data_IF_709841445289
#
_entry.id   IF_709841445289
#
_cell.length_a   1.000
_cell.length_b   1.000
_cell.length_c   1.000
_cell.angle_alpha   90.00
_cell.angle_beta   90.00
_cell.angle_gamma   90.00
#
_symmetry.space_group_name_H-M   'P 1'
#
loop_
_entity.id
_entity.type
_entity.pdbx_description
1 polymer ?
#
# COMPACT_ATOMS: atom_id res chain seq x y z
N UNK A 1 -26.97 52.33 24.97
CA UNK A 1 -27.99 50.79 25.44
C UNK A 1 -29.62 51.69 24.59
N UNK A 2 -29.75 50.23 23.73
CA UNK A 2 -31.42 50.27 23.20
C UNK A 2 -31.73 51.08 21.81
N UNK A 3 -32.10 50.00 21.40
CA UNK A 3 -31.80 49.24 20.17
C UNK A 3 -32.62 49.87 18.45
N UNK A 4 -31.57 48.89 17.93
CA UNK A 4 -31.71 48.89 16.64
C UNK A 4 -33.05 47.62 16.54
N UNK A 5 -33.78 47.41 15.52
CA UNK A 5 -34.33 46.86 14.91
C UNK A 5 -36.18 47.31 13.51
N UNK A 6 -35.28 46.70 12.20
CA UNK A 6 -35.66 46.93 11.18
C UNK A 6 -37.27 46.42 11.12
N UNK A 7 -38.26 47.02 10.20
CA UNK A 7 -39.68 46.78 9.49
C UNK A 7 -39.96 45.70 9.37
N UNK A 8 -41.26 44.97 9.63
CA UNK A 8 -42.38 44.14 8.72
C UNK A 8 -41.61 43.42 7.65
N UNK A 9 -42.39 42.31 7.30
CA UNK A 9 -43.49 42.14 7.43
C UNK A 9 -44.29 40.28 7.66
N UNK A 10 -45.68 40.71 7.97
CA UNK A 10 -46.14 39.53 8.89
C UNK A 10 -47.25 39.06 7.49
N UNK A 11 -47.48 37.75 7.62
CA UNK A 11 -48.39 36.48 7.67
C UNK A 11 -49.28 37.04 6.05
N UNK A 12 -49.70 35.49 5.57
CA UNK A 12 -50.77 35.46 5.54
C UNK A 12 -50.81 34.13 4.73
N UNK A 13 -51.24 32.46 4.67
CA UNK A 13 -52.21 31.77 4.81
C UNK A 13 -52.70 31.36 4.13
N UNK A 14 -53.01 30.41 3.13
CA UNK A 14 -53.45 28.36 3.44
C UNK A 14 -53.45 27.95 2.27
N UNK A 15 -52.66 26.57 2.58
CA UNK A 15 -53.41 25.53 1.68
C UNK A 15 -54.32 25.50 0.95
N UNK A 16 -54.12 24.07 -0.05
CA UNK A 16 -54.46 23.08 0.62
C UNK A 16 -53.35 21.74 -0.98
N UNK A 17 -52.99 20.87 -0.36
CA UNK A 17 -52.99 19.39 -1.00
C UNK A 17 -53.14 18.78 -2.15
N UNK A 18 -52.33 17.57 -2.87
CA UNK A 18 -52.19 16.44 -3.01
C UNK A 18 -51.23 16.32 -3.43
N UNK A 19 -50.14 15.21 -2.20
CA UNK A 19 -50.11 13.96 -2.30
C UNK A 19 -49.45 13.08 -2.94
N UNK A 20 -48.07 12.74 -3.49
CA UNK A 20 -47.58 11.35 -3.18
C UNK A 20 -46.34 11.59 -2.20
N UNK A 21 -46.71 10.77 -0.93
CA UNK A 21 -46.11 9.48 -0.68
C UNK A 21 -44.54 9.30 -0.87
N UNK A 22 -43.54 9.40 0.10
CA UNK A 22 -43.51 8.52 1.55
C UNK A 22 -41.95 7.88 1.58
N UNK A 23 -41.22 8.37 2.36
CA UNK A 23 -40.08 7.60 2.47
C UNK A 23 -39.16 8.29 3.29
N UNK A 24 -39.12 8.80 4.48
CA UNK A 24 -38.05 9.27 5.51
C UNK A 24 -37.77 7.49 6.10
N UNK A 25 -36.32 6.94 5.34
CA UNK A 25 -35.63 5.69 6.15
C UNK A 25 -34.76 6.26 6.12
N UNK A 26 -34.73 6.84 7.52
CA UNK A 26 -33.29 6.84 8.58
C UNK A 26 -32.70 5.47 8.40
N UNK A 27 -31.45 5.33 7.42
CA UNK A 27 -30.66 3.83 7.98
C UNK A 27 -29.02 4.32 8.12
N UNK A 28 -28.79 4.32 9.41
CA UNK A 28 -28.88 3.60 10.48
C UNK A 28 -27.90 2.27 9.96
N UNK A 29 -26.57 2.46 10.84
CA UNK A 29 -25.31 1.77 10.20
C UNK A 29 -25.16 1.93 8.86
N UNK A 30 -23.47 2.02 8.46
CA UNK A 30 -22.47 1.47 8.70
C UNK A 30 -21.57 2.25 8.58
N UNK A 31 -20.83 3.04 9.66
CA UNK A 31 -19.90 2.90 10.00
C UNK A 31 -18.76 1.96 9.67
N UNK A 32 -18.35 2.16 7.94
CA UNK A 32 -17.18 1.55 7.70
C UNK A 32 -16.23 2.29 8.83
N UNK A 33 -16.17 1.57 9.75
CA UNK A 33 -14.51 1.56 10.44
C UNK A 33 -13.86 0.85 9.71
N UNK A 34 -13.53 1.10 8.77
CA UNK A 34 -12.10 0.88 8.10
C UNK A 34 -11.12 0.81 9.43
N UNK A 35 -10.70 -0.25 10.15
CA UNK A 35 -9.38 -0.01 10.97
C UNK A 35 -8.86 1.20 11.18
N UNK A 36 -9.03 2.06 11.82
CA UNK A 36 -8.52 3.36 11.21
C UNK A 36 -7.13 3.29 11.52
N UNK A 37 -6.51 2.81 10.11
CA UNK A 37 -4.95 2.68 10.40
C UNK A 37 -4.32 3.70 10.59
N UNK A 38 -3.81 3.92 11.88
CA UNK A 38 -2.96 4.86 12.22
C UNK A 38 -1.54 5.33 11.51
N UNK A 39 -1.52 5.90 10.48
CA UNK A 39 -0.01 6.33 9.63
C UNK A 39 0.12 7.55 10.64
N UNK A 40 1.99 7.06 10.89
CA UNK A 40 2.64 7.82 11.74
C UNK A 40 3.15 8.89 10.24
N UNK A 41 3.62 9.71 9.81
CA UNK A 41 4.13 10.44 8.85
C UNK A 41 5.24 11.38 9.76
N UNK A 42 6.55 11.08 8.78
CA UNK A 42 7.39 11.61 9.17
C UNK A 42 8.34 12.89 7.86
N UNK A 43 8.15 13.38 8.28
CA UNK A 43 9.06 14.86 7.45
C UNK A 43 10.26 14.74 7.96
N UNK A 44 11.34 14.35 6.88
CA UNK A 44 12.77 14.54 7.52
C UNK A 44 13.60 15.20 6.99
N UNK A 45 13.15 16.16 6.31
CA UNK A 45 14.48 17.26 5.82
C UNK A 45 13.56 18.61 6.25
N UNK A 46 12.34 18.35 6.54
CA UNK A 46 11.74 20.02 7.14
C UNK A 46 10.94 20.55 6.00
N UNK A 47 10.68 19.79 4.92
CA UNK A 47 9.94 21.05 3.95
C UNK A 47 8.79 20.87 3.91
N UNK A 48 7.65 19.98 4.84
CA UNK A 48 6.34 19.90 4.93
C UNK A 48 5.99 19.15 4.86
N UNK A 49 6.32 17.94 3.39
CA UNK A 49 5.98 16.95 2.93
C UNK A 49 6.77 15.53 3.79
N UNK A 50 6.27 14.74 4.28
CA UNK A 50 6.54 13.54 4.76
C UNK A 50 7.15 12.57 3.68
N UNK A 51 8.32 11.91 3.92
CA UNK A 51 8.59 11.18 3.12
C UNK A 51 8.61 9.71 3.62
N UNK A 52 8.58 9.70 4.64
CA UNK A 52 8.23 8.24 5.25
C UNK A 52 6.62 7.90 5.97
N UNK A 53 6.00 7.07 5.57
CA UNK A 53 4.69 6.94 6.53
C UNK A 53 4.84 5.57 6.90
N UNK A 54 4.40 5.22 9.17
CA UNK A 54 4.51 4.49 9.26
C UNK A 54 3.05 3.85 9.63
N UNK A 55 2.26 2.40 9.22
CA UNK A 55 1.52 2.41 9.36
C UNK A 55 0.98 1.17 10.34
N UNK A 56 -0.07 1.49 11.59
CA UNK A 56 -0.05 0.98 12.50
C UNK A 56 -1.12 -0.07 12.40
N UNK A 57 -0.98 -1.27 13.42
CA UNK A 57 -2.58 -1.81 13.81
C UNK A 57 -3.51 -0.85 14.68
N UNK A 58 -4.54 -1.57 15.70
CA UNK A 58 -5.13 -1.31 16.60
C UNK A 58 -4.26 -1.09 17.93
N UNK A 59 -3.27 -2.25 18.27
CA UNK A 59 -2.45 -2.62 19.02
C UNK A 59 -1.09 -1.47 19.02
N UNK A 60 -1.17 -0.56 17.66
CA UNK A 60 -0.22 0.04 17.48
C UNK A 60 1.38 -0.27 17.12
N UNK A 61 1.00 -1.84 16.83
CA UNK A 61 2.24 -2.26 16.18
C UNK A 61 2.41 -2.25 14.39
N UNK A 62 3.84 -1.89 13.88
CA UNK A 62 3.44 -1.85 12.42
C UNK A 62 3.34 -2.63 11.63
N UNK A 63 2.52 -2.37 10.81
CA UNK A 63 1.91 -3.56 10.11
C UNK A 63 2.52 -3.18 8.79
N UNK A 64 2.46 -1.65 7.93
CA UNK A 64 3.17 -1.01 6.83
C UNK A 64 4.13 0.08 7.44
N UNK A 65 4.93 0.10 5.79
CA UNK A 65 5.95 1.13 5.63
C UNK A 65 6.55 1.54 4.37
N UNK A 66 5.72 2.54 4.15
CA UNK A 66 6.15 3.53 3.01
C UNK A 66 7.20 4.75 2.56
N UNK A 67 7.83 4.55 1.90
CA UNK A 67 9.23 5.85 1.68
C UNK A 67 8.68 6.36 0.29
N UNK A 68 8.61 7.24 0.21
CA UNK A 68 9.28 8.27 -0.62
C UNK A 68 10.48 8.91 -0.78
N UNK A 69 11.08 8.20 -1.88
CA UNK A 69 12.78 8.49 -1.98
C UNK A 69 13.37 9.87 -2.49
N UNK A 70 12.18 10.28 -3.56
CA UNK A 70 12.51 11.33 -4.79
C UNK A 70 11.60 12.74 -4.09
N UNK A 71 10.79 12.60 -3.02
CA UNK A 71 10.29 13.67 -2.85
C UNK A 71 8.82 14.05 -3.62
N UNK A 72 8.70 13.12 -4.88
CA UNK A 72 7.37 13.55 -5.49
C UNK A 72 6.10 13.33 -5.34
N UNK A 73 5.78 12.68 -3.78
CA UNK A 73 4.65 12.53 -2.55
C UNK A 73 3.75 10.73 -3.07
N UNK A 74 5.03 10.32 -4.24
CA UNK A 74 4.22 9.30 -4.11
C UNK A 74 5.85 7.96 -3.55
N UNK A 75 5.03 6.97 -2.84
CA UNK A 75 5.92 5.84 -2.13
C UNK A 75 6.68 4.96 -3.21
N UNK A 76 7.86 5.30 -3.15
CA UNK A 76 8.73 4.74 -4.29
C UNK A 76 9.55 3.45 -3.42
N UNK A 77 9.06 2.92 -2.08
CA UNK A 77 9.15 2.06 -1.60
C UNK A 77 7.96 1.56 -0.21
N UNK A 78 7.55 0.40 -0.80
CA UNK A 78 6.66 -0.29 0.67
C UNK A 78 7.20 -1.60 0.85
N UNK A 79 7.00 -1.38 2.55
CA UNK A 79 7.69 -2.74 2.98
C UNK A 79 6.32 -2.82 3.93
N UNK A 80 6.09 -4.31 3.86
CA UNK A 80 4.73 -5.22 4.70
C UNK A 80 5.27 -5.81 5.52
N UNK A 81 4.87 -5.76 6.82
CA UNK A 81 5.92 -6.60 8.13
C UNK A 81 4.77 -7.41 8.87
N UNK A 82 5.24 -8.86 9.03
CA UNK A 82 4.54 -9.78 9.77
C UNK A 82 4.11 -9.96 11.39
N UNK A 83 3.76 -10.10 11.83
CA UNK A 83 3.53 -10.29 13.18
C UNK A 83 4.96 -10.52 13.62
N UNK A 84 5.21 -9.30 14.40
CA UNK A 84 6.49 -9.13 15.13
C UNK A 84 7.69 -8.15 14.55
N UNK A 85 6.97 -7.58 13.28
CA UNK A 85 7.55 -6.05 13.28
C UNK A 85 8.74 -6.73 12.08
N UNK A 86 8.76 -7.86 11.56
CA UNK A 86 9.88 -8.47 10.49
C UNK A 86 8.84 -8.49 9.42
N UNK A 87 9.89 -8.10 8.51
CA UNK A 87 9.54 -7.54 7.24
C UNK A 87 9.25 -9.29 6.60
N UNK A 88 8.15 -9.31 5.64
CA UNK A 88 7.46 -10.29 4.93
C UNK A 88 7.77 -9.96 3.88
N UNK A 89 7.24 -8.92 2.73
CA UNK A 89 7.43 -8.22 1.94
C UNK A 89 7.31 -7.10 1.46
N UNK A 90 8.35 -6.59 -0.02
CA UNK A 90 8.88 -5.20 0.01
C UNK A 90 8.53 -5.04 -1.02
N UNK A 91 8.11 -4.13 -1.80
CA UNK A 91 7.42 -3.51 -3.29
C UNK A 91 8.44 -2.50 -3.91
N UNK A 92 9.32 -1.93 -4.48
CA UNK A 92 10.06 -1.15 -4.72
C UNK A 92 9.85 -0.31 -6.70
N UNK A 93 9.62 0.60 -6.03
CA UNK A 93 10.19 1.06 -7.68
C UNK A 93 11.16 1.76 -7.89
N UNK A 94 12.29 1.07 -8.78
CA UNK A 94 13.70 1.56 -8.35
C UNK A 94 13.86 2.40 -9.35
N UNK A 95 13.26 3.26 -10.82
CA UNK A 95 13.32 4.22 -11.83
C UNK A 95 12.71 5.41 -11.47
N UNK A 96 11.37 5.52 -10.22
CA UNK A 96 10.94 6.36 -10.36
C UNK A 96 9.84 7.09 -11.09
N UNK A 97 9.37 6.02 -11.99
CA UNK A 97 8.02 5.73 -12.74
C UNK A 97 6.61 6.00 -12.47
N UNK A 98 6.71 5.14 -11.37
CA UNK A 98 5.25 5.30 -10.60
C UNK A 98 4.96 3.52 -10.91
N UNK A 99 5.88 2.57 -11.16
CA UNK A 99 5.69 1.28 -11.47
C UNK A 99 6.49 0.32 -10.72
N UNK A 100 6.03 -0.67 -9.91
CA UNK A 100 6.90 -1.42 -9.37
C UNK A 100 7.93 -1.97 -10.43
N UNK A 101 9.51 -2.12 -10.31
CA UNK A 101 10.39 -2.50 -10.49
C UNK A 101 10.64 -3.84 -9.71
N UNK A 102 10.21 -4.05 -8.35
CA UNK A 102 10.31 -4.99 -7.57
C UNK A 102 9.79 -5.60 -6.52
N UNK A 103 10.56 -6.58 -6.39
CA UNK A 103 9.25 -7.43 -5.70
C UNK A 103 10.21 -8.62 -4.37
N UNK A 104 10.55 -8.38 -2.85
CA UNK A 104 11.16 -9.35 -2.55
C UNK A 104 10.74 -9.56 -1.60
N UNK A 105 10.33 -11.12 -1.24
CA UNK A 105 9.81 -11.86 -0.62
C UNK A 105 10.33 -12.14 0.98
N UNK A 106 10.17 -12.78 2.49
CA UNK A 106 10.75 -12.82 3.75
C UNK A 106 10.42 -13.90 4.81
N UNK A 107 11.08 -14.56 4.94
CA UNK A 107 11.15 -15.53 6.06
C UNK A 107 10.84 -15.25 6.99
N UNK A 108 10.72 -15.02 8.51
CA UNK A 108 10.82 -14.79 9.47
C UNK A 108 11.96 -13.96 9.30
N UNK A 109 11.65 -12.56 8.57
CA UNK A 109 12.81 -11.51 8.44
C UNK A 109 14.19 -11.76 7.46
N UNK A 110 14.50 -12.95 6.71
CA UNK A 110 15.37 -13.01 6.46
C UNK A 110 14.35 -13.01 4.43
N UNK A 111 15.68 -12.76 4.20
CA UNK A 111 15.07 -12.47 2.45
C UNK A 111 15.61 -13.76 1.85
N UNK A 112 14.38 -14.29 1.21
CA UNK A 112 14.05 -15.69 0.72
C UNK A 112 14.55 -15.57 -1.03
N UNK A 113 13.64 -14.72 -1.75
CA UNK A 113 12.95 -14.12 -3.32
C UNK A 113 13.19 -12.87 -3.56
N UNK A 114 13.92 -12.67 -4.68
CA UNK A 114 13.37 -11.55 -5.28
C UNK A 114 13.14 -11.24 -6.64
N UNK A 115 12.33 -10.76 -7.09
CA UNK A 115 11.89 -10.02 -8.52
C UNK A 115 12.12 -9.44 -8.86
N UNK A 116 12.33 -9.01 -10.08
CA UNK A 116 12.40 -7.67 -10.73
C UNK A 116 11.62 -7.79 -11.95
N UNK A 117 10.89 -7.13 -12.11
CA UNK A 117 10.23 -6.60 -13.66
C UNK A 117 11.18 -4.78 -14.07
N UNK A 118 11.92 -5.15 -14.92
CA UNK A 118 12.60 -4.35 -15.67
C UNK A 118 11.96 -3.47 -17.22
N UNK A 119 10.73 -4.26 -17.45
CA UNK A 119 10.18 -3.71 -18.82
C UNK A 119 8.79 -3.49 -18.46
N UNK A 120 8.27 -3.19 -17.07
CA UNK A 120 7.01 -2.77 -16.37
C UNK A 120 6.10 -3.65 -16.73
N UNK A 121 5.66 -5.28 -17.59
CA UNK A 121 4.78 -5.65 -17.71
C UNK A 121 4.07 -6.84 -16.62
N UNK A 122 4.50 -6.34 -15.57
CA UNK A 122 4.19 -7.04 -14.15
C UNK A 122 4.69 -8.74 -14.25
N UNK A 123 5.20 -8.90 -15.21
CA UNK A 123 6.06 -10.46 -15.20
C UNK A 123 7.17 -10.27 -14.36
N UNK A 124 8.20 -11.05 -14.09
CA UNK A 124 9.80 -10.73 -13.59
C UNK A 124 10.24 -11.33 -14.23
N UNK A 125 10.99 -10.85 -15.03
CA UNK A 125 12.80 -10.72 -15.98
C UNK A 125 13.57 -11.35 -14.93
N UNK A 126 13.28 -11.32 -13.99
CA UNK A 126 14.48 -11.63 -12.99
C UNK A 126 14.26 -12.44 -11.86
N UNK A 127 14.84 -13.51 -11.43
CA UNK A 127 14.13 -13.83 -10.22
C UNK A 127 15.70 -14.18 -9.12
N UNK A 128 15.86 -14.20 -7.95
CA UNK A 128 17.44 -14.10 -6.84
C UNK A 128 16.90 -15.31 -5.55
N UNK A 129 17.46 -15.67 -5.50
CA UNK A 129 17.63 -16.92 -4.62
C UNK A 129 18.68 -16.61 -3.20
N UNK A 130 17.97 -16.02 -1.82
CA UNK A 130 18.76 -16.32 -0.98
C UNK A 130 18.75 -17.37 -0.02
N UNK A 131 19.95 -17.84 0.48
CA UNK A 131 20.02 -19.09 1.49
C UNK A 131 19.54 -18.55 2.72
N UNK A 132 19.82 -19.81 3.71
CA UNK A 132 18.86 -19.41 5.47
C UNK A 132 19.27 -17.96 5.86
N UNK A 133 20.16 -17.98 5.73
CA UNK A 133 20.65 -16.08 6.42
C UNK A 133 21.05 -15.15 5.64
N UNK A 134 19.40 -15.24 4.41
CA UNK A 134 18.74 -14.19 3.88
C UNK A 134 20.33 -13.32 3.18
N UNK A 135 21.15 -13.73 3.34
CA UNK A 135 22.63 -12.61 2.93
C UNK A 135 23.18 -13.45 1.55
N UNK A 136 23.38 -14.72 1.86
CA UNK A 136 24.10 -15.61 0.83
C UNK A 136 23.26 -15.69 -0.77
N UNK A 137 23.20 -14.60 -1.93
CA UNK A 137 22.69 -15.42 -3.25
C UNK A 137 23.54 -16.65 -3.46
N UNK A 138 22.36 -17.73 -3.66
CA UNK A 138 22.63 -19.46 -3.64
C UNK A 138 22.39 -19.65 -5.43
N UNK A 139 21.43 -18.59 -6.04
CA UNK A 139 20.90 -18.71 -7.50
C UNK A 139 20.03 -17.84 -7.89
N UNK A 140 19.64 -17.88 -9.16
CA UNK A 140 18.94 -17.10 -10.14
C UNK A 140 18.72 -17.70 -11.19
N UNK A 141 17.76 -16.52 -11.83
CA UNK A 141 17.10 -16.54 -13.28
C UNK A 141 17.06 -15.51 -13.61
N UNK A 142 16.83 -15.77 -14.89
CA UNK A 142 16.64 -14.35 -16.14
C UNK A 142 16.17 -14.79 -17.18
N UNK A 143 15.08 -13.48 -17.38
CA UNK A 143 14.49 -14.23 -18.46
C UNK A 143 14.87 -12.61 -19.50
N UNK A 144 15.87 -12.79 -20.32
CA UNK A 144 16.50 -11.66 -21.47
C UNK A 144 15.55 -11.16 -22.84
N UNK A 145 15.12 -12.10 -23.33
CA UNK A 145 13.80 -11.45 -24.48
C UNK A 145 12.27 -11.37 -24.13
N UNK A 146 12.30 -11.71 -22.48
CA UNK A 146 11.01 -10.83 -21.68
C UNK A 146 10.16 -12.01 -22.20
N UNK A 147 9.95 -13.34 -23.03
CA UNK A 147 8.63 -14.57 -23.22
C UNK A 147 8.29 -15.05 -22.08
N UNK A 148 8.58 -14.82 -20.59
CA UNK A 148 8.37 -15.32 -19.63
C UNK A 148 9.06 -16.72 -18.62
N UNK A 149 9.71 -17.09 -19.86
CA UNK A 149 10.87 -18.22 -19.61
C UNK A 149 12.00 -17.71 -19.47
N UNK A 150 12.90 -17.95 -18.15
CA UNK A 150 13.99 -18.05 -17.89
C UNK A 150 15.08 -18.61 -19.55
N UNK A 151 15.76 -17.59 -19.69
CA UNK A 151 16.92 -18.18 -20.60
C UNK A 151 18.38 -18.39 -20.27
N UNK A 152 18.28 -18.11 -18.80
CA UNK A 152 19.57 -18.45 -18.15
C UNK A 152 19.41 -18.59 -16.68
N UNK A 153 19.48 -19.60 -15.81
CA UNK A 153 19.68 -19.82 -14.79
C UNK A 153 21.46 -19.84 -13.98
N UNK A 154 21.80 -19.63 -12.95
CA UNK A 154 22.90 -19.75 -12.13
C UNK A 154 22.53 -20.79 -10.83
N UNK A 155 23.62 -21.45 -10.28
CA UNK A 155 23.25 -22.12 -8.41
C UNK A 155 22.41 -22.80 -8.68
N UNK A 156 21.57 -22.89 -7.27
CA UNK A 156 20.33 -23.68 -6.70
C UNK A 156 19.08 -22.33 -7.08
N UNK A 157 18.61 -23.07 -7.76
CA UNK A 157 17.40 -22.95 -8.00
C UNK A 157 16.26 -23.51 -7.54
N UNK A 158 15.43 -23.01 -6.83
CA UNK A 158 14.54 -23.75 -5.72
C UNK A 158 13.60 -24.33 -6.56
N UNK A 159 12.73 -25.49 -6.09
CA UNK A 159 11.70 -26.19 -6.98
C UNK A 159 10.50 -25.37 -7.52
N UNK A 160 9.93 -25.64 -8.51
CA UNK A 160 9.03 -24.15 -9.54
C UNK A 160 7.45 -24.24 -8.00
N UNK A 161 7.25 -24.63 -7.47
CA UNK A 161 6.55 -25.06 -6.09
C UNK A 161 6.66 -24.04 -4.75
N UNK A 162 8.35 -24.07 -4.78
CA UNK A 162 8.86 -22.68 -3.43
C UNK A 162 8.82 -21.46 -4.20
N UNK A 163 9.10 -21.34 -5.40
CA UNK A 163 9.19 -19.84 -6.53
C UNK A 163 8.10 -19.22 -6.04
N UNK A 164 7.12 -19.71 -5.64
CA UNK A 164 5.49 -18.90 -5.30
C UNK A 164 5.27 -17.98 -4.08
N UNK A 165 5.68 -16.86 -3.90
CA UNK A 165 5.41 -16.17 -2.54
C UNK A 165 4.05 -16.73 -2.28
N UNK A 166 3.79 -17.04 -1.44
CA UNK A 166 1.90 -17.53 -1.01
C UNK A 166 1.50 -16.21 -0.54
N UNK A 167 0.15 -15.98 -1.19
CA UNK A 167 -0.70 -14.50 -1.73
C UNK A 167 -1.00 -14.10 -0.43
N UNK A 168 -0.73 -15.10 0.57
CA UNK A 168 -1.20 -14.69 1.65
C UNK A 168 -0.38 -15.35 2.59
N UNK A 169 0.69 -14.62 3.36
CA UNK A 169 1.47 -15.33 4.43
C UNK A 169 0.81 -15.41 5.29
#
# INVERSE_FOLDING_TARGET
MIARRFRLCRNDLRFRFLSALLGLLLVGGFGTSAAEERAEALDRDGDGRPEVWIHRDESGKPIRSEVDRNGDGRPDLTRYLADGGLPQREEADLNFDGRLDAWSYYEVGSKRLMWLDKNGDGEPDARFYYGPDGIQLIGGEMDEDFDGVPDRSFGAVPPEESRRPDPAG
#
